data_IF_149389832479
#
_entry.id   IF_149389832479
#
_cell.length_a   1.000
_cell.length_b   1.000
_cell.length_c   1.000
_cell.angle_alpha   90.00
_cell.angle_beta   90.00
_cell.angle_gamma   90.00
#
_symmetry.space_group_name_H-M   'P 1'
#
loop_
_entity.id
_entity.type
_entity.pdbx_description
1 polymer ?
#
# COMPACT_ATOMS: atom_id res chain seq x y z
N UNK A 1 -0.08 5.97 15.61
CA UNK A 1 -1.06 5.27 15.99
C UNK A 1 -0.80 3.93 16.68
N UNK A 2 -0.75 2.98 15.83
CA UNK A 2 -1.07 1.35 15.69
C UNK A 2 0.72 1.11 16.79
N UNK A 3 1.62 1.82 17.36
CA UNK A 3 2.56 1.72 18.40
C UNK A 3 1.98 2.27 19.52
N UNK A 4 1.36 3.35 19.45
CA UNK A 4 0.51 3.90 20.97
C UNK A 4 -0.12 3.18 21.27
N UNK A 5 -1.01 2.42 20.81
CA UNK A 5 -1.19 1.45 21.15
C UNK A 5 -1.19 0.16 21.66
N UNK A 6 0.69 0.41 21.89
CA UNK A 6 1.12 -0.84 21.71
C UNK A 6 0.87 -2.29 21.21
N UNK A 7 0.52 -2.17 19.41
CA UNK A 7 0.66 -3.62 18.66
C UNK A 7 1.68 -4.04 18.54
N UNK A 8 2.72 -3.08 18.46
CA UNK A 8 4.33 -3.39 18.29
C UNK A 8 5.08 -2.17 18.74
N UNK A 9 6.44 -2.47 19.26
CA UNK A 9 7.74 -1.82 19.81
C UNK A 9 8.73 -1.86 18.87
N UNK A 10 8.81 -2.25 18.17
CA UNK A 10 9.94 -1.87 16.82
C UNK A 10 9.63 -1.87 15.89
N UNK A 11 9.43 -1.29 14.80
CA UNK A 11 9.34 -1.60 13.39
C UNK A 11 10.27 -2.91 12.48
N UNK A 12 10.93 -3.46 13.10
CA UNK A 12 11.54 -4.84 13.12
C UNK A 12 10.09 -5.67 13.50
N UNK A 13 9.91 -5.91 14.80
CA UNK A 13 8.83 -6.75 15.05
C UNK A 13 7.77 -7.14 13.87
N UNK A 14 7.43 -5.76 12.97
CA UNK A 14 6.39 -6.35 12.08
C UNK A 14 6.91 -6.44 10.68
N UNK A 15 7.89 -6.76 10.53
CA UNK A 15 8.54 -6.87 9.13
C UNK A 15 8.60 -8.07 8.62
N UNK A 16 7.94 -9.17 9.31
CA UNK A 16 7.93 -10.53 9.22
C UNK A 16 6.68 -11.54 10.03
N UNK A 17 6.29 -12.10 9.36
CA UNK A 17 4.85 -12.94 10.50
C UNK A 17 4.95 -14.15 10.23
N UNK A 18 4.96 -15.36 11.28
CA UNK A 18 4.95 -16.59 10.93
C UNK A 18 3.90 -16.55 10.36
N UNK A 19 2.46 -16.48 11.09
CA UNK A 19 1.20 -17.23 10.37
C UNK A 19 0.91 -16.72 9.07
N UNK A 20 0.39 -17.33 8.43
CA UNK A 20 -0.68 -17.32 7.19
C UNK A 20 -1.31 -15.96 7.47
N UNK A 21 -1.56 -15.29 6.16
CA UNK A 21 -1.92 -13.51 6.20
C UNK A 21 -3.28 -13.92 7.26
N UNK A 22 -3.35 -12.51 7.61
CA UNK A 22 -4.56 -12.52 8.82
C UNK A 22 -6.18 -12.64 7.58
N UNK A 23 -5.62 -11.09 6.51
CA UNK A 23 -6.70 -11.70 5.67
C UNK A 23 -7.60 -13.24 5.64
N UNK A 24 -6.74 -13.93 5.13
CA UNK A 24 -6.96 -15.51 4.59
C UNK A 24 -7.28 -15.90 5.65
N UNK A 25 -7.01 -16.05 7.87
CA UNK A 25 -7.38 -16.37 8.33
C UNK A 25 -8.87 -15.79 8.99
N UNK A 26 -9.27 -14.96 8.10
CA UNK A 26 -10.43 -14.21 8.46
C UNK A 26 -10.86 -13.00 9.29
N UNK A 27 -9.45 -12.25 9.75
CA UNK A 27 -9.13 -10.91 10.32
C UNK A 27 -8.68 -9.97 9.70
N UNK A 28 -9.63 -9.30 9.05
CA UNK A 28 -9.17 -7.90 8.56
C UNK A 28 -9.78 -6.33 9.75
N UNK A 29 -8.53 -5.51 8.89
CA UNK A 29 -8.69 -4.20 9.19
C UNK A 29 -9.03 -3.13 8.13
N UNK A 30 -9.50 -2.55 8.55
CA UNK A 30 -10.30 -1.22 7.14
C UNK A 30 -9.79 -0.27 7.95
N UNK A 31 -8.67 0.58 7.26
CA UNK A 31 -7.84 1.84 7.70
C UNK A 31 -8.52 3.02 7.29
N UNK A 32 -9.89 3.33 8.08
CA UNK A 32 -10.87 4.41 7.75
C UNK A 32 -10.55 5.51 9.18
N UNK A 33 -9.63 5.93 9.65
CA UNK A 33 -9.89 6.62 10.75
C UNK A 33 -9.96 7.80 10.71
N UNK A 34 -10.04 8.65 8.88
CA UNK A 34 -10.55 9.64 8.98
C UNK A 34 -11.29 9.66 7.94
N UNK A 35 -12.14 9.05 7.80
CA UNK A 35 -13.20 7.86 6.56
C UNK A 35 -12.42 7.37 5.16
N UNK A 36 -13.05 7.38 4.16
CA UNK A 36 -12.57 6.37 3.24
C UNK A 36 -12.25 7.21 2.01
N UNK A 37 -11.38 7.96 1.30
CA UNK A 37 -11.35 8.69 0.36
C UNK A 37 -11.52 7.36 -0.93
N UNK A 38 -10.89 7.68 -2.20
CA UNK A 38 -11.15 7.17 -3.56
C UNK A 38 -11.22 5.53 -2.95
N UNK A 39 -11.74 4.91 -3.91
CA UNK A 39 -13.02 5.21 -4.66
C UNK A 39 -14.22 5.80 -3.78
N UNK A 40 -14.28 5.49 -2.68
CA UNK A 40 -15.59 5.79 -1.63
C UNK A 40 -16.12 7.06 -1.29
N UNK A 41 -14.99 7.78 -1.29
CA UNK A 41 -15.52 9.19 -0.70
C UNK A 41 -16.29 9.13 0.17
N UNK A 42 -16.13 8.28 1.48
CA UNK A 42 -17.24 8.82 2.60
C UNK A 42 -16.47 8.96 3.71
N UNK A 43 -16.86 10.39 4.53
CA UNK A 43 -16.40 10.49 5.36
C UNK A 43 -16.92 9.84 6.85
N UNK A 44 -18.24 9.55 6.24
CA UNK A 44 -18.67 9.00 7.83
C UNK A 44 -18.05 7.43 7.85
N UNK A 45 -17.31 7.13 6.92
CA UNK A 45 -16.39 5.67 7.20
C UNK A 45 -15.82 5.58 8.47
N UNK A 46 -15.25 4.57 9.44
CA UNK A 46 -14.57 4.71 10.59
C UNK A 46 -13.87 3.34 10.09
N UNK A 47 -12.52 3.50 11.13
CA UNK A 47 -11.81 1.81 11.52
C UNK A 47 -12.18 0.95 11.98
N UNK A 48 -12.14 -0.11 11.70
CA UNK A 48 -12.71 -1.13 11.82
C UNK A 48 -11.97 -2.53 11.56
N UNK A 49 -11.89 -3.24 12.76
CA UNK A 49 -11.36 -4.63 12.76
C UNK A 49 -12.80 -5.87 12.91
N UNK A 50 -12.78 -6.81 11.85
CA UNK A 50 -13.26 -7.55 11.94
C UNK A 50 -12.92 -8.88 12.19
N UNK A 51 -13.19 -10.13 12.55
CA UNK A 51 -12.92 -11.63 13.01
C UNK A 51 -11.68 -11.31 13.41
N UNK A 52 -11.96 -10.45 14.72
CA UNK A 52 -11.42 -11.39 15.80
C UNK A 52 -12.04 -12.22 17.41
N UNK A 53 -10.73 -13.21 17.78
CA UNK A 53 -11.21 -14.32 18.68
C UNK A 53 -10.69 -14.19 19.51
N UNK A 54 -11.18 -15.08 20.95
CA UNK A 54 -10.66 -15.20 22.20
C UNK A 54 -8.80 -15.47 22.03
N UNK A 55 -8.67 -16.36 20.62
CA UNK A 55 -7.12 -16.26 20.64
C UNK A 55 -5.99 -15.05 19.85
N UNK A 56 -6.88 -14.26 19.52
CA UNK A 56 -6.39 -13.37 18.37
C UNK A 56 -5.47 -12.07 19.50
N UNK A 57 -4.07 -12.42 18.22
CA UNK A 57 -3.03 -11.54 18.88
C UNK A 57 -2.98 -10.74 18.57
N UNK A 58 -1.63 -9.19 19.16
CA UNK A 58 -1.17 -8.16 18.78
C UNK A 58 -0.72 -8.54 17.29
N UNK A 59 0.24 -9.25 17.24
CA UNK A 59 0.67 -9.29 16.08
C UNK A 59 -0.26 -9.77 14.86
N UNK A 60 -1.42 -10.41 15.35
CA UNK A 60 -2.45 -10.83 14.55
C UNK A 60 -3.42 -9.31 13.64
N UNK A 61 -3.42 -8.98 14.86
CA UNK A 61 -3.89 -6.75 14.75
C UNK A 61 -2.94 -6.62 13.74
N UNK A 62 -1.94 -6.18 13.88
CA UNK A 62 -0.88 -5.46 13.37
C UNK A 62 -0.59 -5.73 12.14
N UNK A 63 -0.85 -7.54 11.73
CA UNK A 63 -0.86 -8.17 10.42
C UNK A 63 -1.65 -7.44 10.01
N UNK A 64 -2.96 -7.68 9.97
CA UNK A 64 -4.44 -7.14 9.59
C UNK A 64 -4.10 -5.64 9.37
N UNK A 65 -3.63 -4.66 10.04
CA UNK A 65 -3.85 -3.13 9.87
C UNK A 65 -2.73 -3.05 8.92
N UNK A 66 -1.19 -3.46 8.42
CA UNK A 66 -0.41 -4.04 7.04
C UNK A 66 -0.86 -4.44 6.04
N UNK A 67 -1.61 -5.39 6.29
CA UNK A 67 -2.68 -6.18 4.91
C UNK A 67 -4.02 -5.42 4.40
N UNK A 68 -4.47 -4.83 5.13
CA UNK A 68 -5.42 -3.58 5.38
C UNK A 68 -5.27 -2.03 4.87
N UNK A 69 -4.09 -1.65 5.07
CA UNK A 69 -3.51 -0.49 4.57
C UNK A 69 -2.90 -0.66 2.72
N UNK A 70 -2.17 -2.03 2.36
CA UNK A 70 -1.72 -2.74 1.28
C UNK A 70 -3.10 -2.86 0.39
N UNK A 71 -4.37 -4.06 0.81
CA UNK A 71 -5.61 -4.03 0.30
C UNK A 71 -6.88 -2.26 -0.21
N UNK A 72 -6.18 -1.13 0.51
CA UNK A 72 -6.82 0.23 0.33
C UNK A 72 -6.00 0.96 -0.79
N UNK A 73 -4.41 0.45 -0.54
CA UNK A 73 -4.15 0.21 -2.11
C UNK A 73 -4.33 0.27 -3.17
N UNK A 74 -4.64 -1.07 -3.13
CA UNK A 74 -5.43 -2.19 -4.20
C UNK A 74 -6.27 -1.68 -4.90
N UNK A 75 -7.24 -1.00 -3.62
CA UNK A 75 -8.57 -0.58 -4.44
C UNK A 75 -8.65 0.80 -5.41
N UNK A 76 -7.90 1.51 -4.72
CA UNK A 76 -7.57 3.01 -5.30
C UNK A 76 -6.50 2.68 -6.98
N UNK A 77 -5.65 1.49 -6.93
CA UNK A 77 -4.82 1.31 -8.13
C UNK A 77 -5.91 0.85 -8.99
N UNK A 78 -6.75 -0.11 -8.55
CA UNK A 78 -8.11 -1.26 -9.33
C UNK A 78 -8.79 -0.27 -10.11
N UNK A 79 -9.40 1.04 -9.28
CA UNK A 79 -9.96 2.28 -9.97
C UNK A 79 -9.38 2.67 -10.55
N UNK A 80 -8.10 3.01 -10.84
CA UNK A 80 -7.38 3.69 -11.25
C UNK A 80 -7.53 2.86 -12.91
N UNK A 81 -6.89 1.63 -12.61
CA UNK A 81 -6.98 0.69 -13.51
C UNK A 81 -8.19 1.13 -14.61
N UNK A 82 -9.28 0.65 -14.08
CA UNK A 82 -10.53 1.39 -14.99
C UNK A 82 -10.59 2.50 -15.86
N UNK A 83 -10.06 3.05 -15.60
CA UNK A 83 -9.02 4.79 -16.37
C UNK A 83 -8.65 4.76 -17.29
N UNK A 84 -7.43 3.88 -17.03
CA UNK A 84 -5.80 4.45 -17.65
C UNK A 84 -5.12 2.83 -17.89
N UNK A 85 -4.70 2.03 -18.72
CA UNK A 85 -3.60 1.06 -18.88
C UNK A 85 -2.87 1.63 -17.31
N UNK A 86 -2.53 0.51 -16.53
CA UNK A 86 -1.27 0.48 -15.55
C UNK A 86 -0.27 -0.31 -16.10
N UNK A 87 0.68 0.22 -15.84
CA UNK A 87 1.86 -0.64 -16.50
C UNK A 87 2.23 -2.01 -15.22
N UNK A 88 3.06 -3.06 -15.63
CA UNK A 88 3.17 -4.74 -15.15
C UNK A 88 4.21 -3.93 -14.29
N UNK A 89 4.72 -2.95 -13.82
CA UNK A 89 5.70 -2.74 -12.73
C UNK A 89 5.41 -1.18 -12.02
N UNK A 90 4.97 -1.31 -10.90
CA UNK A 90 4.57 0.36 -10.32
C UNK A 90 5.64 0.39 -9.18
N UNK A 91 6.40 1.55 -9.49
CA UNK A 91 7.28 2.38 -7.76
C UNK A 91 6.53 2.87 -7.08
N UNK A 92 7.17 2.16 -6.34
CA UNK A 92 6.65 2.63 -4.46
C UNK A 92 7.87 3.29 -3.72
N UNK A 93 7.34 4.18 -2.85
CA UNK A 93 7.93 5.03 -1.67
C UNK A 93 7.19 5.25 -0.77
N UNK A 94 8.12 6.05 0.53
CA UNK A 94 7.73 6.19 1.23
C UNK A 94 8.39 5.48 3.06
N UNK A 95 7.43 5.55 4.22
CA UNK A 95 8.36 4.69 5.02
C UNK A 95 8.02 2.79 5.31
N UNK A 96 6.74 2.71 4.60
CA UNK A 96 6.33 1.51 4.44
C UNK A 96 6.98 0.57 3.26
N UNK A 97 7.60 1.19 2.64
CA UNK A 97 8.44 0.43 1.09
C UNK A 97 9.52 0.12 2.03
N UNK A 98 9.84 -0.03 3.13
CA UNK A 98 10.88 -0.60 4.04
C UNK A 98 10.45 -1.50 4.50
N UNK A 99 9.13 -2.14 4.67
CA UNK A 99 8.28 -3.30 5.39
C UNK A 99 8.31 -4.22 4.34
N UNK A 100 9.10 -5.45 4.38
CA UNK A 100 9.14 -6.48 3.17
C UNK A 100 8.00 -7.53 3.10
N UNK A 101 7.53 -7.36 4.63
CA UNK A 101 5.79 -8.19 4.18
C UNK A 101 4.64 -7.36 3.87
N UNK A 102 5.06 -5.94 4.19
CA UNK A 102 3.43 -5.16 3.34
C UNK A 102 4.26 -4.95 1.80
N UNK A 103 5.35 -4.84 1.69
CA UNK A 103 5.98 -5.01 0.31
C UNK A 103 5.78 -6.10 -0.83
N UNK A 104 6.11 -7.14 -0.01
CA UNK A 104 5.42 -8.95 -0.89
C UNK A 104 3.61 -9.00 -0.97
N UNK A 105 3.61 -8.48 0.40
CA UNK A 105 1.78 -8.46 0.41
C UNK A 105 1.14 -8.02 -0.55
N UNK A 106 1.72 -6.61 -0.60
CA UNK A 106 0.88 -5.26 -1.44
C UNK A 106 1.45 -5.94 -3.13
N UNK A 107 2.20 -6.66 -3.03
CA UNK A 107 2.96 -7.02 -4.61
C UNK A 107 1.40 -8.18 -5.15
N UNK A 108 1.08 -8.96 -4.10
CA UNK A 108 0.26 -10.28 -4.14
C UNK A 108 -0.91 -9.14 -4.31
N UNK A 109 -1.28 -8.42 -3.40
CA UNK A 109 -2.67 -7.90 -3.77
C UNK A 109 -2.84 -7.19 -5.35
N UNK A 110 -1.74 -6.47 -5.65
CA UNK A 110 -2.17 -5.81 -7.15
C UNK A 110 -1.63 -6.78 -8.09
N UNK A 111 -0.83 -7.88 -7.68
CA UNK A 111 -0.78 -9.01 -9.04
C UNK A 111 0.48 -8.40 -9.94
N UNK A 112 1.30 -7.71 -9.35
CA UNK A 112 2.23 -6.38 -10.25
C UNK A 112 3.68 -6.72 -9.67
N UNK A 113 4.65 -6.34 -10.00
CA UNK A 113 5.86 -6.41 -9.66
C UNK A 113 6.26 -4.84 -9.43
N UNK A 114 6.62 -4.89 -7.78
CA UNK A 114 6.56 -3.30 -7.07
C UNK A 114 8.47 -3.40 -7.02
N UNK A 115 8.97 -1.93 -7.00
CA UNK A 115 10.04 -1.56 -7.28
C UNK A 115 10.43 -0.60 -6.06
N UNK A 116 11.07 -0.55 -5.40
CA UNK A 116 11.87 0.66 -4.25
C UNK A 116 13.00 1.63 -5.00
N UNK A 117 12.65 2.79 -5.01
CA UNK A 117 13.75 3.35 -5.72
C UNK A 117 15.38 3.45 -4.60
N UNK A 118 15.94 3.37 -5.36
CA UNK A 118 17.69 3.53 -4.22
C UNK A 118 17.84 5.03 -3.41
N UNK A 119 16.91 6.09 -3.43
CA UNK A 119 17.29 7.18 -3.02
C UNK A 119 15.66 7.38 -2.11
N UNK A 120 16.08 8.09 -1.06
CA UNK A 120 14.60 8.68 -0.40
C UNK A 120 14.35 10.13 -0.60
N UNK A 121 15.17 10.51 -1.87
CA UNK A 121 14.62 12.17 -2.01
C UNK A 121 13.90 11.90 -3.21
N UNK A 122 12.74 11.47 -3.88
CA UNK A 122 12.49 10.90 -4.89
C UNK A 122 11.43 12.64 -4.92
N UNK A 123 11.16 12.95 -4.01
CA UNK A 123 10.48 14.47 -4.51
C UNK A 123 11.49 15.42 -4.66
N UNK A 124 12.88 15.91 -4.24
CA UNK A 124 13.53 16.69 -4.57
C UNK A 124 14.10 16.13 -6.01
N UNK A 125 14.08 14.96 -6.65
CA UNK A 125 15.08 14.27 -7.40
C UNK A 125 13.71 14.98 -8.63
N UNK A 126 12.54 14.66 -8.50
CA UNK A 126 11.37 15.20 -9.16
C UNK A 126 10.69 15.98 -9.74
N UNK A 127 11.17 17.22 -8.76
CA UNK A 127 11.31 18.57 -9.08
C UNK A 127 12.38 18.81 -9.19
N UNK A 128 13.65 18.72 -9.35
CA UNK A 128 14.70 18.87 -10.39
C UNK A 128 14.38 19.03 -11.74
N UNK A 129 14.24 17.43 -11.36
CA UNK A 129 13.76 17.07 -12.92
C UNK A 129 13.17 18.25 -13.67
N UNK A 130 11.64 18.01 -13.41
CA UNK A 130 10.46 18.93 -13.57
C UNK A 130 11.68 20.62 -14.09
N UNK A 131 12.06 20.91 -13.23
CA UNK A 131 12.99 22.46 -13.30
C UNK A 131 13.73 22.42 -14.87
N UNK A 132 14.46 20.81 -15.02
CA UNK A 132 15.15 21.08 -15.85
C UNK A 132 14.75 20.76 -17.32
N UNK A 133 13.47 20.07 -17.24
CA UNK A 133 12.61 19.70 -18.33
C UNK A 133 11.81 21.39 -18.79
N UNK A 134 11.33 22.24 -17.83
CA UNK A 134 11.33 23.45 -18.10
C UNK A 134 12.50 24.43 -18.58
N UNK A 135 13.29 24.00 -18.51
CA UNK A 135 14.56 25.17 -18.91
C UNK A 135 14.46 24.05 -20.47
N UNK A 136 14.66 23.23 -20.71
CA UNK A 136 15.11 22.59 -22.17
C UNK A 136 13.93 23.04 -23.03
N UNK A 137 12.30 23.17 -22.50
CA UNK A 137 11.66 23.94 -23.81
C UNK A 137 12.05 25.38 -23.76
N UNK A 138 12.40 26.16 -22.45
CA UNK A 138 13.23 27.50 -23.24
C UNK A 138 13.94 27.31 -24.06
N UNK A 139 15.01 26.75 -24.04
CA UNK A 139 15.95 27.03 -24.85
C UNK A 139 16.03 25.41 -26.08
N UNK A 140 16.06 26.17 -27.38
CA UNK A 140 15.71 25.49 -28.57
C UNK A 140 16.95 23.65 -28.71
N UNK A 141 16.99 23.12 -27.75
CA UNK A 141 18.02 22.46 -27.77
C UNK A 141 17.01 21.04 -26.96
N UNK A 142 17.22 19.88 -26.96
CA UNK A 142 16.74 19.25 -26.38
C UNK A 142 18.00 18.17 -25.62
N UNK A 143 17.62 18.65 -24.62
CA UNK A 143 17.95 18.17 -23.11
C UNK A 143 17.91 17.28 -22.42
N UNK A 144 18.70 16.14 -22.28
CA UNK A 144 18.32 14.62 -22.58
C UNK A 144 18.38 14.68 -20.78
N UNK A 145 17.14 14.05 -20.21
CA UNK A 145 16.96 14.03 -18.68
C UNK A 145 17.91 13.18 -17.89
N UNK A 146 18.78 13.37 -17.19
CA UNK A 146 19.39 11.96 -16.58
C UNK A 146 18.64 10.82 -15.96
N UNK A 147 19.36 9.53 -16.79
CA UNK A 147 18.21 8.50 -15.68
C UNK A 147 18.28 8.40 -14.65
N UNK A 148 16.85 7.61 -14.23
CA UNK A 148 16.63 7.57 -13.04
C UNK A 148 17.81 6.66 -12.47
N UNK A 149 17.48 6.65 -11.14
CA UNK A 149 18.53 5.52 -10.42
C UNK A 149 17.81 4.13 -10.34
N UNK A 150 18.21 3.09 -10.67
CA UNK A 150 18.04 1.69 -10.48
C UNK A 150 17.55 1.43 -9.29
N UNK A 151 16.55 0.43 -9.32
CA UNK A 151 15.65 0.23 -7.98
C UNK A 151 16.41 -0.53 -6.93
N UNK A 152 16.36 -0.21 -5.78
CA UNK A 152 17.24 -0.86 -5.06
C UNK A 152 16.45 -1.79 -4.23
N UNK A 153 15.20 -2.52 -4.45
CA UNK A 153 14.47 -3.99 -4.00
C UNK A 153 13.40 -4.04 -5.39
N UNK A 154 13.00 -5.07 -5.41
CA UNK A 154 11.80 -5.88 -6.40
C UNK A 154 11.23 -6.75 -5.46
N UNK A 155 10.01 -6.70 -5.77
CA UNK A 155 9.36 -7.18 -5.25
C UNK A 155 8.28 -8.06 -6.36
N UNK A 156 8.10 -9.12 -6.35
CA UNK A 156 7.19 -9.88 -7.52
C UNK A 156 6.14 -10.45 -6.43
N UNK A 157 5.19 -10.71 -6.98
CA UNK A 157 3.84 -11.31 -6.80
C UNK A 157 4.60 -12.90 -6.71
N UNK A 158 4.06 -13.99 -5.65
CA UNK A 158 4.47 -15.32 -5.28
C UNK A 158 3.73 -15.77 -5.07
N UNK A 159 2.16 -15.17 -4.42
CA UNK A 159 0.92 -15.85 -4.27
C UNK A 159 0.03 -14.95 -4.43
N UNK A 160 -0.27 -14.78 -5.55
CA UNK A 160 -1.31 -13.54 -5.46
C UNK A 160 -2.56 -13.89 -5.43
N UNK A 161 -3.18 -13.38 -4.76
CA UNK A 161 -4.57 -12.64 -4.04
C UNK A 161 -5.63 -13.27 -4.68
N UNK A 162 -6.42 -14.27 -4.26
CA UNK A 162 -7.73 -14.61 -5.45
C UNK A 162 -8.66 -13.60 -4.70
N UNK A 163 -9.91 -13.17 -5.55
CA UNK A 163 -10.96 -13.01 -5.69
C UNK A 163 -11.76 -12.83 -4.74
N UNK A 164 -11.82 -14.16 -4.03
CA UNK A 164 -12.52 -14.39 -2.53
C UNK A 164 -12.11 -13.12 -1.48
N UNK A 165 -10.61 -13.02 -1.41
CA UNK A 165 -9.65 -12.34 -0.53
C UNK A 165 -10.06 -10.82 -0.73
N UNK A 166 -9.93 -10.32 -2.08
CA UNK A 166 -10.42 -9.12 -2.22
C UNK A 166 -12.06 -9.24 -1.95
N UNK A 167 -12.62 -10.06 -2.45
CA UNK A 167 -14.12 -9.66 -1.87
C UNK A 167 -14.56 -9.53 -0.17
N UNK A 168 -13.94 -10.85 0.45
CA UNK A 168 -13.92 -10.35 2.02
C UNK A 168 -13.36 -8.97 2.36
N UNK A 169 -12.39 -8.24 1.87
CA UNK A 169 -11.89 -7.22 2.17
C UNK A 169 -12.87 -5.92 1.88
N UNK A 170 -13.83 -6.14 0.57
CA UNK A 170 -14.78 -5.41 0.09
C UNK A 170 -15.82 -5.28 1.21
N UNK A 171 -16.29 -6.52 1.55
CA UNK A 171 -17.52 -6.88 2.31
C UNK A 171 -16.95 -5.97 3.92
N UNK A 172 -15.92 -6.08 4.37
CA UNK A 172 -15.17 -5.88 5.62
C UNK A 172 -15.58 -3.71 5.18
N UNK A 173 -15.21 -3.19 3.92
CA UNK A 173 -15.31 -1.76 4.07
C UNK A 173 -16.32 -1.48 3.72
N UNK A 174 -17.44 -2.11 3.18
CA UNK A 174 -18.61 -1.87 3.09
C UNK A 174 -19.50 -1.92 4.98
N UNK A 175 -19.21 -3.02 5.86
CA UNK A 175 -19.46 -2.88 7.31
C UNK A 175 -18.58 -1.29 7.93
N UNK A 176 -17.73 -0.67 7.35
CA UNK A 176 -16.73 0.29 7.60
C UNK A 176 -17.64 1.81 7.38
N UNK A 177 -18.30 1.72 6.12
CA UNK A 177 -19.43 2.87 5.62
C UNK A 177 -20.24 3.19 6.68
N UNK A 178 -20.32 4.67 6.46
CA UNK A 178 -21.97 5.26 6.99
C UNK A 178 -21.93 5.29 8.83
N UNK A 179 -20.86 5.35 9.25
CA UNK A 179 -20.66 4.37 10.69
C UNK A 179 -21.18 5.68 11.67
N UNK A 180 -20.73 7.41 10.91
CA UNK A 180 -20.93 8.14 11.81
C UNK A 180 -22.18 9.16 10.70
#
# INVERSE_FOLDING_TARGET
WAKSLGLFSSYVDINSFTAPSALSRGIVFVPALSGLACPHWDRGASGLWIGLGLDTTKADMMQALLEGVALRAAEVMRAMAGLLPLGSTISVDGGLANNDYFMGFLANALNRTLTVASSTELTALGTARMAMQGLAQKKTGAMSLPPLPPPSRVFRPDQPLTDDLHRRFGDAVSRARAWR
#
